data_IF_444042613777
#
_entry.id   IF_444042613777
#
_cell.length_a   1.000
_cell.length_b   1.000
_cell.length_c   1.000
_cell.angle_alpha   90.00
_cell.angle_beta   90.00
_cell.angle_gamma   90.00
#
_symmetry.space_group_name_H-M   'P 1'
#
loop_
_entity.id
_entity.type
_entity.pdbx_description
1 polymer ?
#
# COMPACT_ATOMS: atom_id res chain seq x y z
N UNK A 1 -7.77 2.69 -7.42
CA UNK A 1 -6.62 2.23 -6.53
C UNK A 1 -5.50 1.60 -7.13
N UNK A 2 -4.56 2.03 -6.39
CA UNK A 2 -3.19 1.39 -6.46
C UNK A 2 -2.81 0.75 -5.26
N UNK A 3 -2.18 -0.56 -6.01
CA UNK A 3 -2.04 -1.71 -5.51
C UNK A 3 -2.96 -2.21 -4.81
N UNK A 4 -4.19 -2.91 -5.71
CA UNK A 4 -5.39 -3.37 -5.79
C UNK A 4 -5.56 -4.79 -5.44
N UNK A 5 -4.37 -5.76 -5.61
CA UNK A 5 -3.86 -6.97 -5.26
C UNK A 5 -5.22 -7.90 -5.31
N UNK A 6 -5.49 -8.90 -4.43
CA UNK A 6 -6.92 -9.84 -4.18
C UNK A 6 -7.97 -8.79 -3.87
N UNK A 7 -8.25 -7.58 -3.71
CA UNK A 7 -9.23 -6.72 -3.58
C UNK A 7 -9.59 -7.28 -2.04
N UNK A 8 -8.79 -7.86 -1.06
CA UNK A 8 -9.90 -8.11 -0.15
C UNK A 8 -9.71 -6.96 0.89
N UNK A 9 -9.32 -5.89 0.90
CA UNK A 9 -9.14 -4.99 1.56
C UNK A 9 -10.18 -3.25 0.40
N UNK A 10 -10.48 -3.41 -0.56
CA UNK A 10 -11.09 -2.72 -1.53
C UNK A 10 -12.62 -3.11 -1.69
N UNK A 11 -13.26 -2.11 -1.21
CA UNK A 11 -14.57 -1.44 -1.13
C UNK A 11 -15.18 -1.93 -2.11
N UNK A 12 -14.77 -3.02 -2.99
CA UNK A 12 -15.60 -2.49 -5.01
C UNK A 12 -16.90 -2.67 -4.80
N UNK A 13 -17.49 -2.89 -4.52
CA UNK A 13 -19.19 -2.64 -4.23
C UNK A 13 -19.82 -1.67 -4.15
N UNK A 14 -18.86 -0.27 -2.89
CA UNK A 14 -19.30 1.20 -2.68
C UNK A 14 -19.04 2.13 -3.85
N UNK A 15 -17.37 1.54 -4.09
CA UNK A 15 -16.73 2.12 -5.35
C UNK A 15 -17.54 2.16 -6.14
N UNK A 16 -18.18 0.93 -6.80
CA UNK A 16 -18.44 0.77 -8.33
C UNK A 16 -19.84 1.81 -8.14
N UNK A 17 -20.77 1.77 -7.17
CA UNK A 17 -21.81 2.57 -6.78
C UNK A 17 -21.75 3.97 -7.20
N UNK A 18 -20.21 4.84 -6.22
CA UNK A 18 -20.14 5.86 -6.76
C UNK A 18 -19.63 6.84 -7.57
N UNK A 19 -18.67 5.89 -8.74
CA UNK A 19 -18.27 6.32 -9.91
C UNK A 19 -18.33 5.75 -10.62
N UNK A 20 -18.41 6.13 -11.83
CA UNK A 20 -18.76 5.97 -13.24
C UNK A 20 -17.25 5.58 -13.75
N UNK A 21 -16.40 5.48 -13.35
CA UNK A 21 -15.40 4.54 -13.70
C UNK A 21 -14.35 3.92 -12.26
N UNK A 22 -13.47 2.85 -12.72
CA UNK A 22 -12.88 2.26 -11.74
C UNK A 22 -11.69 1.58 -12.50
N UNK A 23 -10.42 2.24 -12.38
CA UNK A 23 -9.19 1.51 -12.49
C UNK A 23 -8.67 0.87 -10.94
N UNK A 24 -8.64 -0.59 -11.29
CA UNK A 24 -7.88 -1.42 -10.13
C UNK A 24 -6.34 -1.65 -11.08
N UNK A 25 -5.09 -1.04 -10.27
CA UNK A 25 -4.05 -1.21 -10.98
C UNK A 25 -2.93 -1.65 -10.09
N UNK A 26 -2.87 -2.90 -10.57
CA UNK A 26 -1.60 -4.01 -9.67
C UNK A 26 -0.70 -4.19 -10.92
N UNK A 27 0.17 -4.68 -10.26
CA UNK A 27 1.43 -5.70 -11.05
C UNK A 27 1.29 -6.91 -11.28
N UNK A 28 -0.01 -7.62 -10.57
CA UNK A 28 -0.76 -8.67 -10.72
C UNK A 28 -1.94 -8.77 -9.86
N UNK A 29 -2.95 -9.55 -10.85
CA UNK A 29 -4.75 -9.31 -10.94
C UNK A 29 -4.48 -10.89 -10.51
N UNK A 30 -4.79 -11.65 -9.43
CA UNK A 30 -4.98 -13.14 -9.20
C UNK A 30 -6.18 -13.42 -9.49
N UNK A 31 -6.76 -14.63 -9.37
CA UNK A 31 -7.69 -14.92 -10.10
C UNK A 31 -9.19 -14.97 -9.68
N UNK A 32 -9.28 -14.73 -8.44
CA UNK A 32 -10.15 -14.54 -7.09
C UNK A 32 -10.51 -12.89 -8.12
N UNK A 33 -9.63 -11.86 -7.83
CA UNK A 33 -9.73 -10.47 -8.27
C UNK A 33 -10.34 -10.12 -9.50
N UNK A 34 -9.87 -11.05 -10.40
CA UNK A 34 -10.26 -10.93 -11.92
C UNK A 34 -12.12 -11.38 -11.78
N UNK A 35 -12.10 -12.40 -10.96
CA UNK A 35 -13.71 -12.49 -10.78
C UNK A 35 -14.68 -11.42 -10.50
N UNK A 36 -13.94 -10.83 -9.28
CA UNK A 36 -14.33 -10.25 -8.96
C UNK A 36 -14.94 -8.39 -9.10
N UNK A 37 -14.02 -8.32 -9.87
CA UNK A 37 -14.05 -7.28 -11.17
C UNK A 37 -15.03 -7.60 -11.83
N UNK A 38 -15.14 -8.48 -12.90
CA UNK A 38 -16.01 -8.46 -13.65
C UNK A 38 -17.49 -8.26 -13.28
N UNK A 39 -17.75 -8.46 -12.18
CA UNK A 39 -19.48 -8.03 -11.50
C UNK A 39 -19.75 -6.65 -11.71
N UNK A 40 -18.68 -5.92 -12.45
CA UNK A 40 -19.16 -4.35 -12.58
C UNK A 40 -18.53 -3.81 -13.65
N UNK A 41 -19.16 -3.55 -14.48
CA UNK A 41 -19.40 -2.95 -15.84
C UNK A 41 -18.71 -1.94 -15.94
N UNK A 42 -18.58 -0.88 -14.98
CA UNK A 42 -17.20 0.25 -14.71
C UNK A 42 -16.64 0.10 -14.27
N UNK A 43 -15.81 -1.58 -13.75
CA UNK A 43 -14.45 -1.60 -13.41
C UNK A 43 -13.42 -2.41 -13.99
N UNK A 44 -12.61 -1.34 -14.34
CA UNK A 44 -11.45 -2.19 -15.34
C UNK A 44 -9.48 -2.48 -14.42
N UNK A 45 -9.32 -3.71 -14.81
CA UNK A 45 -8.04 -4.33 -14.27
C UNK A 45 -7.40 -3.62 -14.82
N UNK A 46 -6.17 -2.77 -14.73
CA UNK A 46 -4.91 -2.22 -15.18
C UNK A 46 -3.49 -2.59 -14.86
N UNK A 47 -3.00 -3.81 -15.40
CA UNK A 47 -2.08 -4.29 -15.43
C UNK A 47 -0.61 -3.34 -15.82
N UNK A 48 -0.13 -3.06 -14.15
CA UNK A 48 0.90 -1.40 -14.17
C UNK A 48 2.03 -2.47 -13.20
N UNK A 49 3.84 -2.16 -13.68
CA UNK A 49 4.34 -2.07 -12.12
C UNK A 49 4.45 -0.71 -11.52
N UNK A 50 3.74 -0.93 -10.13
CA UNK A 50 4.21 0.24 -9.88
C UNK A 50 5.40 0.47 -8.61
N UNK A 51 6.20 0.00 -8.93
CA UNK A 51 7.95 -0.38 -8.71
C UNK A 51 8.49 0.88 -8.08
N UNK A 52 7.53 1.73 -7.23
CA UNK A 52 8.47 3.16 -6.50
C UNK A 52 8.50 4.68 -7.96
N UNK A 53 7.69 4.29 -8.63
CA UNK A 53 7.89 5.12 -9.59
C UNK A 53 9.48 4.76 -10.38
N UNK A 54 10.38 3.70 -10.10
CA UNK A 54 11.23 3.33 -11.11
C UNK A 54 11.34 2.56 -12.81
N UNK A 55 10.04 2.44 -12.94
CA UNK A 55 9.67 1.98 -14.08
C UNK A 55 8.78 2.56 -14.88
N UNK A 56 8.77 3.60 -15.23
CA UNK A 56 7.44 4.73 -16.22
C UNK A 56 6.63 5.37 -15.31
N UNK A 57 5.91 5.99 -16.67
CA UNK A 57 4.72 6.93 -16.25
C UNK A 57 3.08 6.41 -15.89
N UNK A 58 3.25 5.33 -14.91
CA UNK A 58 1.95 5.02 -14.14
C UNK A 58 1.41 6.29 -13.79
N UNK A 59 1.89 7.39 -13.49
CA UNK A 59 0.99 8.06 -12.77
C UNK A 59 -0.25 8.92 -14.53
N UNK A 60 0.33 8.35 -15.75
CA UNK A 60 -0.59 8.88 -16.80
C UNK A 60 -1.87 7.98 -17.17
N UNK A 61 -1.29 6.79 -16.43
CA UNK A 61 -2.70 5.84 -15.95
C UNK A 61 -3.66 6.68 -15.02
N UNK A 62 -3.26 7.35 -14.22
CA UNK A 62 -4.30 8.43 -13.20
C UNK A 62 -5.01 9.71 -13.69
N UNK A 63 -4.66 9.53 -15.20
CA UNK A 63 -4.79 10.95 -16.04
C UNK A 63 -6.06 10.58 -15.97
N UNK A 64 -7.19 11.75 -15.65
CA UNK A 64 -8.55 12.39 -15.90
C UNK A 64 -9.34 11.40 -14.35
N UNK A 65 -8.75 11.05 -13.64
CA UNK A 65 -9.19 10.20 -12.08
C UNK A 65 -9.07 12.03 -11.26
N UNK A 66 -10.21 11.77 -10.68
CA UNK A 66 -11.06 12.89 -9.60
C UNK A 66 -10.78 12.12 -8.28
N UNK A 67 -10.38 10.78 -7.64
CA UNK A 67 -9.64 10.38 -7.00
C UNK A 67 -8.71 9.26 -7.40
N UNK A 68 -7.62 9.09 -6.13
CA UNK A 68 -6.45 8.07 -6.24
C UNK A 68 -6.50 7.93 -4.67
N UNK A 69 -6.46 6.21 -5.24
CA UNK A 69 -6.51 5.73 -3.54
C UNK A 69 -4.99 4.61 -3.44
N UNK A 70 -4.20 5.00 -2.82
CA UNK A 70 -3.04 4.52 -2.69
C UNK A 70 -3.58 3.18 -0.94
N UNK A 71 -3.83 2.34 -1.22
CA UNK A 71 -4.17 0.96 -0.05
C UNK A 71 -3.26 0.26 0.23
N UNK A 72 -2.77 0.57 1.55
CA UNK A 72 -1.81 -0.74 1.61
C UNK A 72 0.08 -1.10 0.61
N UNK A 73 -0.12 -0.63 -0.46
CA UNK A 73 1.15 -0.04 -0.94
C UNK A 73 2.65 -0.37 -1.09
N UNK A 74 2.28 1.31 -0.24
CA UNK A 74 3.45 1.85 0.06
C UNK A 74 4.23 1.33 1.04
N UNK A 75 3.73 0.21 2.11
CA UNK A 75 4.66 -0.28 2.99
C UNK A 75 5.32 -2.07 2.47
N UNK A 76 4.65 -2.27 1.24
CA UNK A 76 4.81 -3.51 0.94
C UNK A 76 5.73 -3.68 -0.59
N UNK A 77 5.82 -1.88 -0.89
CA UNK A 77 6.45 -2.19 -2.45
C UNK A 77 8.16 -2.43 -1.77
N UNK A 78 8.92 -2.44 -0.69
CA UNK A 78 10.29 -3.09 -0.07
C UNK A 78 10.38 -4.33 -0.12
N UNK A 79 9.38 -5.00 0.28
CA UNK A 79 9.53 -6.41 0.51
C UNK A 79 9.87 -7.38 -0.34
N UNK A 80 9.11 -7.60 -1.38
CA UNK A 80 9.83 -8.70 -2.69
C UNK A 80 10.95 -8.00 -3.01
N UNK A 81 11.85 -6.51 -3.50
CA UNK A 81 13.15 -6.44 -3.63
C UNK A 81 13.86 -6.97 -2.21
N UNK A 82 13.49 -6.65 -1.01
CA UNK A 82 14.07 -7.21 0.05
C UNK A 82 14.67 -8.66 0.11
N UNK A 83 13.30 -9.25 -0.15
CA UNK A 83 13.39 -10.69 -0.03
C UNK A 83 14.30 -11.40 -0.62
N UNK A 84 14.09 -10.60 -2.28
CA UNK A 84 14.70 -11.43 -3.55
C UNK A 84 16.48 -11.06 -3.28
N UNK A 85 16.78 -10.45 -2.51
CA UNK A 85 18.45 -10.36 -2.21
C UNK A 85 18.50 -11.25 -1.05
N UNK A 86 18.01 -11.56 -0.28
CA UNK A 86 17.95 -12.30 0.84
C UNK A 86 18.11 -13.84 0.76
N UNK A 87 17.13 -14.18 -0.42
CA UNK A 87 16.73 -15.40 -0.95
C UNK A 87 17.96 -15.97 -2.22
N UNK A 88 18.67 -14.80 -2.27
CA UNK A 88 19.89 -15.17 -3.32
C UNK A 88 21.49 -15.02 -2.25
N UNK A 89 21.33 -15.17 -0.75
CA UNK A 89 22.46 -15.30 -0.11
C UNK A 89 23.01 -14.03 0.44
N UNK A 90 22.58 -12.85 -0.06
CA UNK A 90 23.18 -11.47 -0.45
C UNK A 90 21.87 -10.47 0.62
N UNK A 91 22.70 -9.39 1.47
CA UNK A 91 22.15 -8.79 2.05
C UNK A 91 21.50 -7.46 0.97
N UNK A 92 20.50 -7.27 0.94
CA UNK A 92 20.12 -6.01 0.33
C UNK A 92 20.64 -4.98 0.84
N UNK A 93 20.66 -3.93 -0.74
CA UNK A 93 21.11 -2.87 0.12
C UNK A 93 20.82 -1.57 1.34
N UNK A 94 21.88 -1.08 1.84
CA UNK A 94 20.89 -0.88 3.60
C UNK A 94 19.89 0.39 2.75
N UNK A 95 19.80 0.82 1.99
CA UNK A 95 18.68 2.21 1.49
C UNK A 95 18.00 1.65 0.62
N UNK A 96 17.67 0.48 0.19
CA UNK A 96 16.88 0.18 -0.69
C UNK A 96 15.16 0.31 -0.31
N UNK A 97 15.03 0.14 1.25
CA UNK A 97 13.51 0.27 1.19
C UNK A 97 13.22 1.66 1.36
N UNK A 98 14.13 2.43 2.08
CA UNK A 98 13.85 4.13 1.99
C UNK A 98 13.83 4.54 0.89
N UNK A 99 14.27 4.22 0.00
CA UNK A 99 14.62 4.43 -1.70
C UNK A 99 13.17 4.31 -2.58
N UNK A 100 12.74 3.20 -2.35
CA UNK A 100 11.78 2.80 -2.67
C UNK A 100 9.89 3.20 -2.12
N UNK A 101 10.29 3.47 -0.78
CA UNK A 101 9.38 4.55 -0.09
C UNK A 101 9.54 5.86 -0.50
N UNK A 102 10.42 6.08 -0.73
CA UNK A 102 10.58 7.81 -1.13
C UNK A 102 10.25 7.91 -2.31
N UNK A 103 10.75 7.17 -3.40
CA UNK A 103 10.26 7.08 -4.76
C UNK A 103 8.77 7.32 -4.81
N UNK A 104 7.98 6.70 -4.25
CA UNK A 104 6.77 6.73 -4.20
C UNK A 104 5.82 7.34 -3.97
N UNK A 105 6.07 8.12 -2.45
CA UNK A 105 6.04 9.01 -1.89
C UNK A 105 5.79 10.68 -2.86
N UNK A 106 6.80 10.46 -3.91
CA UNK A 106 7.59 11.43 -4.46
C UNK A 106 6.23 11.35 -6.18
N UNK A 107 5.81 10.60 -5.88
CA UNK A 107 4.78 10.27 -7.01
C UNK A 107 3.28 10.45 -6.77
N UNK A 108 3.35 10.51 -5.39
CA UNK A 108 2.01 10.75 -4.34
C UNK A 108 2.18 11.66 -4.21
N UNK A 109 2.89 12.79 -4.15
CA UNK A 109 2.96 14.18 -4.16
C UNK A 109 2.85 14.65 -6.09
N UNK A 110 3.83 14.25 -6.79
CA UNK A 110 3.59 14.82 -8.10
C UNK A 110 1.89 14.25 -8.71
N UNK A 111 1.11 13.20 -7.95
CA UNK A 111 -0.23 13.22 -8.62
C UNK A 111 -1.31 14.39 -7.64
N UNK A 112 -1.09 14.54 -6.32
CA UNK A 112 -1.72 15.35 -5.79
C UNK A 112 -1.59 16.73 -6.16
N UNK A 113 -0.54 16.96 -7.46
CA UNK A 113 -0.87 18.26 -8.01
C UNK A 113 -1.46 18.47 -9.61
N UNK A 114 -2.36 16.87 -9.77
CA UNK A 114 -2.86 16.70 -11.03
C UNK A 114 -4.15 16.03 -10.68
N UNK A 115 -4.82 15.72 -9.31
CA UNK A 115 -6.13 15.12 -9.32
C UNK A 115 -6.85 15.94 -8.36
N UNK A 116 -8.05 15.76 -8.20
CA UNK A 116 -8.56 16.78 -6.86
C UNK A 116 -8.34 16.10 -5.54
N UNK A 117 -7.82 14.45 -5.55
CA UNK A 117 -7.67 13.85 -4.24
C UNK A 117 -7.34 12.74 -4.59
N UNK A 118 -5.74 12.43 -3.72
CA UNK A 118 -5.00 11.66 -3.24
C UNK A 118 -5.29 11.08 -1.68
N UNK A 119 -5.56 9.87 -1.61
CA UNK A 119 -5.86 8.76 -0.69
C UNK A 119 -4.72 7.85 -0.45
N UNK A 120 -3.62 8.40 0.89
CA UNK A 120 -2.90 7.21 1.53
C UNK A 120 -3.23 6.64 2.30
N UNK A 121 -3.58 4.90 2.68
CA UNK A 121 -3.51 4.45 3.02
C UNK A 121 -2.76 3.05 3.56
N UNK A 122 -1.63 2.96 4.77
CA UNK A 122 -0.23 2.18 5.16
C UNK A 122 0.16 1.82 5.72
N UNK A 123 0.07 0.81 6.27
CA UNK A 123 1.13 0.06 7.52
C UNK A 123 2.19 1.30 7.70
N UNK A 124 2.30 1.85 8.82
CA UNK A 124 3.42 2.59 9.46
C UNK A 124 4.58 1.64 10.63
N UNK A 125 4.12 0.93 10.86
CA UNK A 125 4.62 -0.27 12.14
C UNK A 125 3.98 -1.50 12.06
N UNK A 126 5.38 -2.63 12.13
CA UNK A 126 4.48 -4.00 12.50
C UNK A 126 5.34 -4.35 13.81
N UNK A 127 4.64 -4.27 14.94
CA UNK A 127 4.76 -5.37 16.00
C UNK A 127 3.82 -6.51 16.44
N UNK A 128 4.83 -7.71 17.05
CA UNK A 128 4.53 -8.70 17.72
C UNK A 128 4.06 -8.28 18.78
N UNK A 129 3.15 -8.56 19.53
CA UNK A 129 2.96 -8.52 20.82
C UNK A 129 2.36 -9.94 21.53
N UNK A 130 3.05 -10.63 22.73
CA UNK A 130 2.90 -11.90 23.12
C UNK A 130 1.58 -12.03 23.69
N UNK A 131 1.49 -13.27 24.41
CA UNK A 131 0.16 -13.23 25.46
C UNK A 131 0.25 -12.44 26.80
N UNK A 132 1.55 -12.12 27.30
CA UNK A 132 1.02 -11.24 28.46
C UNK A 132 0.79 -9.30 28.13
N UNK A 133 0.54 -9.06 26.51
CA UNK A 133 0.46 -7.80 26.07
C UNK A 133 1.50 -7.24 26.03
N UNK A 134 2.50 -8.05 25.92
CA UNK A 134 3.90 -7.29 25.63
C UNK A 134 4.34 -7.21 24.06
N UNK A 135 4.73 -5.82 23.52
CA UNK A 135 5.31 -5.67 22.36
C UNK A 135 6.65 -6.45 22.18
N UNK A 136 6.90 -7.85 21.68
CA UNK A 136 8.87 -8.56 21.43
C UNK A 136 9.06 -7.92 20.74
N UNK A 137 8.65 -7.34 19.33
CA UNK A 137 9.49 -6.91 18.34
C UNK A 137 8.69 -5.61 17.80
N UNK A 138 9.19 -4.81 17.18
CA UNK A 138 8.62 -3.90 16.23
C UNK A 138 9.65 -3.51 15.22
N UNK A 139 9.03 -3.15 13.76
CA UNK A 139 9.79 -3.00 12.54
C UNK A 139 8.91 -1.89 11.94
N UNK A 140 9.56 -0.70 11.52
CA UNK A 140 9.17 0.29 10.75
C UNK A 140 9.34 -0.05 9.41
N UNK A 141 8.02 -0.02 8.87
CA UNK A 141 7.58 -0.13 7.63
C UNK A 141 7.96 0.56 6.80
N UNK A 142 8.16 1.94 6.88
CA UNK A 142 8.61 3.22 6.10
C UNK A 142 9.76 3.40 6.21
N UNK A 143 10.81 2.66 6.33
CA UNK A 143 12.24 2.81 6.48
C UNK A 143 13.12 4.01 7.06
N UNK A 144 12.61 4.51 8.06
CA UNK A 144 12.89 5.84 7.90
C UNK A 144 12.20 7.07 7.81
N UNK A 145 11.13 6.75 6.60
CA UNK A 145 10.49 7.83 5.96
C UNK A 145 9.30 8.52 6.82
N UNK A 146 9.23 9.61 7.25
CA UNK A 146 8.61 10.26 8.03
C UNK A 146 6.77 10.65 6.70
N UNK A 147 5.80 10.59 7.24
CA UNK A 147 4.78 10.51 7.01
C UNK A 147 4.10 12.06 7.41
N UNK A 148 3.36 13.01 7.14
CA UNK A 148 2.18 14.05 7.29
C UNK A 148 1.80 13.14 8.70
N UNK A 149 1.24 14.04 9.82
CA UNK A 149 0.59 13.74 10.56
C UNK A 149 -1.06 13.18 9.76
N UNK A 150 -1.16 11.47 10.37
CA UNK A 150 -2.22 11.25 9.98
C UNK A 150 -3.41 11.50 10.46
N UNK A 151 -4.19 11.73 9.47
CA UNK A 151 -5.98 11.66 10.02
C UNK A 151 -6.50 11.02 10.80
N UNK A 152 -6.36 9.46 10.51
CA UNK A 152 -6.69 8.73 11.61
C UNK A 152 -5.68 7.86 11.06
N UNK A 153 -5.92 6.82 12.26
CA UNK A 153 -4.47 6.00 12.60
C UNK A 153 -5.41 4.57 13.62
N UNK A 154 -5.13 3.64 13.28
CA UNK A 154 -5.93 2.21 13.73
C UNK A 154 -4.83 1.25 14.12
N UNK A 155 -4.95 0.26 14.81
CA UNK A 155 -4.16 -1.06 15.23
C UNK A 155 -4.85 -1.85 14.03
N UNK A 156 -4.33 -2.82 13.61
CA UNK A 156 -5.18 -3.76 12.87
C UNK A 156 -3.96 -5.05 13.25
N UNK A 157 -5.01 -6.27 13.38
CA UNK A 157 -4.56 -7.08 13.90
C UNK A 157 -4.78 -8.15 12.81
N UNK A 158 -3.91 -8.26 12.11
CA UNK A 158 -3.08 -8.94 10.57
C UNK A 158 -2.94 -10.08 10.58
N UNK A 159 -2.45 -10.53 12.11
CA UNK A 159 -2.37 -12.37 12.63
C UNK A 159 -2.70 -12.74 13.99
N UNK A 160 -3.95 -13.79 13.95
CA UNK A 160 -4.47 -13.84 15.54
C UNK A 160 -3.12 -14.78 16.46
N UNK A 161 -2.89 -14.92 17.25
CA UNK A 161 -2.67 -15.99 17.85
C UNK A 161 -2.31 -17.01 17.35
N UNK A 162 -1.32 -17.45 16.40
CA UNK A 162 -1.57 -19.22 16.16
C UNK A 162 -1.19 -19.13 14.31
N UNK A 163 -1.43 -18.14 13.54
CA UNK A 163 -1.20 -17.14 12.40
C UNK A 163 -0.15 -17.43 11.93
N UNK A 164 1.15 -16.84 12.20
CA UNK A 164 2.40 -17.15 12.38
C UNK A 164 3.28 -17.50 13.18
N UNK A 165 2.92 -17.83 14.47
CA UNK A 165 3.11 -17.86 15.95
C UNK A 165 2.59 -18.73 17.04
N UNK A 166 2.71 -19.57 17.63
CA UNK A 166 1.28 -20.23 18.97
C UNK A 166 1.70 -18.84 20.10
N UNK A 167 2.95 -18.04 19.96
CA UNK A 167 3.02 -17.42 21.08
C UNK A 167 3.01 -15.45 21.01
N UNK A 168 3.00 -15.40 19.94
CA UNK A 168 2.58 -13.84 19.48
C UNK A 168 1.52 -13.57 18.36
N UNK A 169 0.75 -12.31 18.21
CA UNK A 169 0.14 -11.77 17.37
C UNK A 169 0.92 -10.66 16.73
N UNK A 170 0.35 -10.51 15.21
CA UNK A 170 1.25 -9.27 14.67
C UNK A 170 0.09 -8.38 14.29
N UNK A 171 0.23 -7.12 14.62
CA UNK A 171 -0.31 -6.24 14.97
C UNK A 171 0.31 -5.10 14.03
N UNK A 172 -0.41 -4.18 12.88
CA UNK A 172 0.06 -3.17 12.18
C UNK A 172 -0.68 -1.81 12.45
N UNK A 173 0.10 -0.76 13.18
CA UNK A 173 -0.18 0.66 13.17
C UNK A 173 -0.19 0.89 11.94
N UNK A 174 -1.34 0.99 11.08
CA UNK A 174 -1.84 1.85 10.29
C UNK A 174 -2.05 3.45 10.35
N UNK A 175 -1.50 4.15 9.27
CA UNK A 175 -2.31 5.19 9.22
C UNK A 175 -3.13 5.54 7.82
N UNK A 176 -3.61 6.79 7.46
CA UNK A 176 -4.64 7.15 6.74
C UNK A 176 -4.51 8.36 6.86
N UNK A 177 -4.15 9.14 5.41
CA UNK A 177 -4.50 10.39 4.92
C UNK A 177 -5.31 10.61 4.08
N UNK A 178 -6.50 10.79 3.99
CA UNK A 178 -7.67 10.73 3.05
C UNK A 178 -7.13 11.58 2.04
N UNK A 179 -6.73 13.11 2.29
CA UNK A 179 -6.09 14.20 1.46
C UNK A 179 -4.24 14.45 1.43
N UNK A 180 -3.90 13.48 0.67
CA UNK A 180 -2.74 13.39 0.87
C UNK A 180 -2.51 15.01 0.12
N UNK A 181 -1.67 15.74 0.29
CA UNK A 181 -0.78 17.05 -0.12
C UNK A 181 0.38 17.11 -0.11
N UNK A 182 1.06 17.48 -1.20
CA UNK A 182 2.45 17.55 -1.05
C UNK A 182 2.95 18.37 0.16
N UNK A 183 4.00 17.60 1.22
CA UNK A 183 4.46 18.12 2.40
C UNK A 183 5.97 18.70 2.04
N UNK A 184 5.76 20.36 2.06
CA UNK A 184 7.21 20.68 1.43
C UNK A 184 8.27 20.02 2.33
N UNK A 185 9.11 19.12 2.13
CA UNK A 185 10.55 18.48 2.56
C UNK A 185 11.79 18.92 2.90
#
# INVERSE_FOLDING_TARGET
MLGSGLLDDVPLDDLARLFDRIGLVDAVHPWPARIAARRYPNVALVTAEISAGLAGSWADLCTGADLIVSANLLSQLPIVPIEAHEARGRAAPPLLGAHLVETHLKALDTLAGRVERVCLITDAVQRAEDRSGRFTDSLDMLFGSELPPAEAAWDWELGPFGASGRRHRLIHRVQACPDWKTVPR
#
